data_IF_302453804973
#
_entry.id   IF_302453804973
#
_cell.length_a   1.000
_cell.length_b   1.000
_cell.length_c   1.000
_cell.angle_alpha   90.00
_cell.angle_beta   90.00
_cell.angle_gamma   90.00
#
_symmetry.space_group_name_H-M   'P 1'
#
loop_
_entity.id
_entity.type
_entity.pdbx_description
1 polymer ?
#
# COMPACT_ATOMS: atom_id res chain seq x y z
N UNK A 1 44.02 7.88 67.06
CA UNK A 1 43.37 6.57 67.46
C UNK A 1 41.50 6.82 67.70
N UNK A 2 41.52 5.66 66.82
CA UNK A 2 41.55 4.14 66.37
C UNK A 2 40.69 3.99 65.42
N UNK A 3 41.36 3.28 63.96
CA UNK A 3 40.58 2.22 63.29
C UNK A 3 40.03 2.42 62.63
N UNK A 4 39.98 1.95 61.47
CA UNK A 4 39.22 1.08 60.47
C UNK A 4 38.23 -0.17 61.27
N UNK A 5 36.48 -0.16 59.85
CA UNK A 5 35.91 -1.49 59.82
C UNK A 5 35.30 -1.56 58.63
N UNK A 6 36.09 -2.10 57.69
CA UNK A 6 35.20 -2.45 56.77
C UNK A 6 33.84 -2.93 56.72
N UNK A 7 33.04 -3.01 55.75
CA UNK A 7 31.72 -3.91 55.38
C UNK A 7 31.52 -3.48 54.12
N UNK A 8 31.62 -4.15 52.98
CA UNK A 8 31.02 -3.94 51.61
C UNK A 8 29.81 -5.42 52.11
N UNK A 9 29.04 -5.41 51.03
CA UNK A 9 27.55 -6.40 50.40
C UNK A 9 26.23 -5.83 50.98
N UNK A 10 25.57 -5.15 50.57
CA UNK A 10 24.89 -6.02 49.49
C UNK A 10 23.96 -5.51 48.29
N UNK A 11 24.39 -5.27 47.31
CA UNK A 11 23.47 -5.25 45.67
C UNK A 11 22.65 -5.76 45.87
N UNK A 12 21.77 -4.33 45.52
CA UNK A 12 19.94 -4.56 45.70
C UNK A 12 19.61 -5.14 44.37
N UNK A 13 20.23 -6.10 44.15
CA UNK A 13 19.50 -7.09 43.24
C UNK A 13 18.14 -7.37 43.28
N UNK A 14 16.85 -6.70 43.21
CA UNK A 14 15.58 -7.13 43.04
C UNK A 14 15.26 -8.21 41.94
N UNK A 15 15.43 -8.94 42.17
CA UNK A 15 15.09 -10.44 41.53
C UNK A 15 13.68 -10.10 41.13
N UNK A 16 13.09 -9.98 40.09
CA UNK A 16 12.13 -9.96 39.29
C UNK A 16 11.94 -11.15 39.68
N UNK A 17 10.93 -12.08 39.71
CA UNK A 17 10.56 -13.63 40.08
C UNK A 17 10.12 -13.93 38.65
N UNK A 18 11.08 -15.05 37.82
CA UNK A 18 10.34 -15.92 36.72
C UNK A 18 9.21 -16.18 36.27
N UNK A 19 8.49 -16.10 37.43
CA UNK A 19 6.88 -16.49 37.58
C UNK A 19 5.95 -15.31 37.17
N UNK A 20 6.28 -14.14 37.63
CA UNK A 20 5.30 -13.12 37.35
C UNK A 20 5.63 -12.88 35.39
N UNK A 21 6.72 -13.06 34.89
CA UNK A 21 6.63 -13.12 33.47
C UNK A 21 6.13 -13.62 32.19
N UNK A 22 6.15 -14.96 33.20
CA UNK A 22 5.27 -15.87 32.35
C UNK A 22 3.50 -15.68 32.56
N UNK A 23 3.12 -15.19 33.53
CA UNK A 23 2.13 -14.56 33.55
C UNK A 23 1.71 -13.68 32.86
N UNK A 24 2.35 -12.57 32.86
CA UNK A 24 2.01 -11.49 32.16
C UNK A 24 2.41 -11.78 30.68
N UNK A 25 2.92 -12.87 29.94
CA UNK A 25 2.83 -13.24 28.56
C UNK A 25 1.71 -14.40 28.39
N UNK A 26 1.52 -14.85 29.17
CA UNK A 26 -0.27 -16.12 28.82
C UNK A 26 -0.88 -15.12 28.82
N UNK A 27 -1.13 -14.03 29.53
CA UNK A 27 -2.74 -12.65 29.35
C UNK A 27 -2.52 -11.78 28.40
N UNK A 28 -1.51 -11.53 27.97
CA UNK A 28 -0.95 -10.41 26.39
C UNK A 28 -1.49 -11.58 25.32
N UNK A 29 -1.38 -12.94 25.87
CA UNK A 29 -2.01 -13.55 24.65
C UNK A 29 -3.63 -14.68 24.51
N UNK A 30 -3.74 -14.13 25.89
CA UNK A 30 -5.20 -14.54 25.93
C UNK A 30 -6.06 -13.51 25.00
N UNK A 31 -5.19 -12.51 25.52
CA UNK A 31 -6.12 -10.66 25.08
C UNK A 31 -5.71 -10.43 23.28
N UNK A 32 -4.66 -11.13 23.14
CA UNK A 32 -4.74 -10.81 21.64
C UNK A 32 -6.13 -12.01 20.95
N UNK A 33 -5.44 -12.92 21.27
CA UNK A 33 -6.76 -14.34 20.97
C UNK A 33 -8.13 -13.48 21.54
N UNK A 34 -8.56 -13.04 22.39
CA UNK A 34 -9.96 -12.24 22.39
C UNK A 34 -10.34 -11.41 21.42
N UNK A 35 -9.26 -10.00 21.10
CA UNK A 35 -8.92 -9.06 20.25
C UNK A 35 -9.32 -9.84 18.83
N UNK A 36 -8.66 -10.96 18.48
CA UNK A 36 -8.91 -11.42 17.22
C UNK A 36 -10.66 -12.23 17.28
N UNK A 37 -10.82 -12.99 18.16
CA UNK A 37 -12.17 -13.56 17.96
C UNK A 37 -13.38 -12.12 18.02
N UNK A 38 -13.28 -11.07 18.81
CA UNK A 38 -14.21 -9.76 18.73
C UNK A 38 -13.82 -9.69 17.79
N UNK A 39 -12.81 -8.84 16.72
CA UNK A 39 -12.57 -8.59 15.29
C UNK A 39 -13.23 -9.20 14.29
N UNK A 40 -13.14 -10.66 14.37
CA UNK A 40 -13.69 -11.49 13.64
C UNK A 40 -15.26 -12.01 13.54
N UNK A 41 -15.73 -11.57 15.11
CA UNK A 41 -17.05 -11.45 15.27
C UNK A 41 -18.12 -10.54 14.68
N UNK A 42 -16.94 -9.21 15.13
CA UNK A 42 -17.83 -7.77 14.47
C UNK A 42 -17.64 -7.92 12.94
N UNK A 43 -16.69 -8.57 12.41
CA UNK A 43 -16.73 -8.85 11.08
C UNK A 43 -17.79 -9.70 10.09
N UNK A 44 -18.05 -10.78 11.66
CA UNK A 44 -19.07 -11.59 10.73
C UNK A 44 -20.78 -11.54 10.59
N UNK A 45 -20.81 -10.27 11.83
CA UNK A 45 -21.85 -9.50 11.97
C UNK A 45 -22.36 -8.66 11.07
N UNK A 46 -21.28 -7.83 10.56
CA UNK A 46 -21.41 -7.12 9.76
C UNK A 46 -21.42 -7.76 8.07
N UNK A 47 -20.46 -8.66 7.56
CA UNK A 47 -20.87 -9.43 6.74
C UNK A 47 -22.57 -10.69 6.40
N UNK A 48 -23.20 -10.76 7.22
CA UNK A 48 -24.21 -11.61 8.11
C UNK A 48 -25.30 -10.25 7.42
N UNK A 49 -25.08 -9.13 7.79
CA UNK A 49 -26.29 -8.28 7.99
C UNK A 49 -26.25 -7.77 6.48
N UNK A 50 -25.20 -7.54 5.70
CA UNK A 50 -24.99 -7.52 4.19
C UNK A 50 -25.45 -8.26 3.43
N UNK A 51 -25.25 -10.22 3.76
CA UNK A 51 -25.60 -10.73 3.00
C UNK A 51 -26.75 -11.30 3.48
N UNK A 52 -27.55 -10.59 4.33
CA UNK A 52 -29.40 -11.13 4.19
C UNK A 52 -29.87 -9.71 3.88
N UNK A 53 -29.44 -8.72 3.38
CA UNK A 53 -29.70 -7.95 2.75
C UNK A 53 -29.36 -8.24 0.97
N UNK A 54 -28.76 -8.93 0.37
CA UNK A 54 -28.64 -9.56 -0.92
C UNK A 54 -29.36 -10.68 -0.69
N UNK A 55 -29.93 -11.81 -0.01
CA UNK A 55 -30.53 -12.36 -0.12
C UNK A 55 -31.84 -12.30 0.27
N UNK A 56 -32.58 -11.24 0.20
CA UNK A 56 -34.20 -10.11 0.07
C UNK A 56 -33.90 -10.00 -1.42
N UNK A 57 -32.92 -9.70 -2.30
CA UNK A 57 -33.09 -9.59 -3.57
C UNK A 57 -33.41 -10.82 -4.44
N UNK A 58 -34.61 -10.90 -4.23
CA UNK A 58 -34.63 -11.65 -5.66
C UNK A 58 -34.53 -11.17 -6.63
N UNK A 59 -34.07 -12.07 -7.92
CA UNK A 59 -33.66 -11.58 -9.30
C UNK A 59 -34.82 -10.62 -9.57
N UNK A 60 -35.00 -9.32 -9.44
CA UNK A 60 -35.87 -8.07 -9.91
C UNK A 60 -35.56 -8.50 -11.57
N UNK A 61 -36.25 -8.51 -12.45
CA UNK A 61 -36.13 -8.36 -13.88
C UNK A 61 -35.22 -7.13 -14.07
N UNK A 62 -34.05 -7.50 -14.45
CA UNK A 62 -33.32 -6.22 -14.87
C UNK A 62 -33.59 -5.26 -15.79
N UNK A 63 -33.61 -4.03 -15.50
CA UNK A 63 -34.84 -2.86 -15.76
C UNK A 63 -34.46 -2.82 -17.78
N UNK A 64 -35.62 -2.80 -17.94
CA UNK A 64 -35.18 -2.78 -19.38
C UNK A 64 -35.18 -1.59 -19.88
N UNK A 65 -34.73 -1.43 -21.08
CA UNK A 65 -34.01 -0.37 -21.33
C UNK A 65 -35.23 0.75 -21.77
N UNK A 66 -36.58 0.56 -21.75
CA UNK A 66 -37.46 1.94 -22.02
C UNK A 66 -37.88 2.19 -20.06
N UNK A 67 -37.45 1.80 -19.33
CA UNK A 67 -37.54 1.90 -18.15
C UNK A 67 -36.35 3.01 -17.69
N UNK A 68 -35.16 2.28 -18.25
CA UNK A 68 -33.90 3.25 -17.94
C UNK A 68 -34.12 4.84 -18.53
N UNK A 69 -34.69 4.40 -20.09
CA UNK A 69 -34.80 5.89 -20.29
C UNK A 69 -36.19 6.39 -20.31
N UNK A 70 -36.88 6.15 -19.52
CA UNK A 70 -38.16 6.83 -18.65
C UNK A 70 -36.91 7.60 -17.33
N UNK A 71 -36.25 7.30 -16.42
CA UNK A 71 -36.25 7.26 -15.41
C UNK A 71 -34.63 8.15 -15.54
N UNK A 72 -33.81 8.20 -16.09
CA UNK A 72 -32.63 9.01 -17.28
C UNK A 72 -33.06 9.77 -17.92
N UNK A 73 -33.53 10.63 -18.39
CA UNK A 73 -34.49 11.35 -19.40
C UNK A 73 -32.99 12.79 -19.51
N UNK A 74 -33.02 12.10 -21.05
CA UNK A 74 -31.93 13.31 -21.73
C UNK A 74 -32.09 14.70 -21.37
N UNK A 75 -33.56 15.00 -21.48
CA UNK A 75 -34.02 16.49 -21.10
C UNK A 75 -33.94 16.94 -19.51
N UNK A 76 -33.63 15.81 -18.89
CA UNK A 76 -33.28 16.36 -17.26
C UNK A 76 -32.09 16.56 -17.01
N UNK A 77 -32.43 18.33 -17.19
CA UNK A 77 -31.18 19.06 -16.92
C UNK A 77 -30.32 18.69 -15.57
N UNK A 78 -30.78 18.50 -14.54
CA UNK A 78 -30.46 18.42 -12.93
C UNK A 78 -29.52 17.62 -13.53
N UNK A 79 -29.74 16.16 -13.71
CA UNK A 79 -29.15 14.53 -14.55
C UNK A 79 -28.31 15.14 -15.31
N UNK A 80 -28.32 15.66 -16.28
CA UNK A 80 -27.23 16.27 -17.41
C UNK A 80 -25.79 17.10 -16.38
N UNK A 81 -26.23 17.97 -15.74
CA UNK A 81 -25.38 18.45 -15.28
C UNK A 81 -24.62 17.93 -14.02
N UNK A 82 -25.37 16.81 -13.28
CA UNK A 82 -25.05 15.51 -12.55
C UNK A 82 -23.70 14.92 -13.25
N UNK A 83 -24.26 14.01 -14.83
CA UNK A 83 -23.70 13.23 -15.30
C UNK A 83 -22.21 14.10 -15.72
N UNK A 84 -22.19 15.38 -15.88
CA UNK A 84 -21.34 16.25 -16.78
C UNK A 84 -20.08 16.28 -15.51
N UNK A 85 -21.18 16.52 -14.58
CA UNK A 85 -19.82 17.06 -12.95
C UNK A 85 -18.64 15.95 -12.74
N UNK A 86 -19.83 14.27 -12.99
CA UNK A 86 -19.13 13.34 -12.75
C UNK A 86 -18.10 12.84 -13.83
N UNK A 87 -17.96 13.34 -14.97
CA UNK A 87 -17.46 12.60 -15.96
C UNK A 87 -16.36 13.86 -16.36
N UNK A 88 -16.44 15.12 -15.62
CA UNK A 88 -15.54 16.14 -15.12
C UNK A 88 -14.73 15.99 -14.63
N UNK A 89 -15.26 15.52 -13.43
CA UNK A 89 -14.03 14.97 -12.30
C UNK A 89 -13.43 13.81 -12.76
N UNK A 90 -13.76 12.65 -13.18
CA UNK A 90 -12.62 11.24 -14.13
C UNK A 90 -12.15 12.02 -14.76
N UNK A 91 -12.39 12.46 -15.43
CA UNK A 91 -11.23 12.94 -16.60
C UNK A 91 -10.12 13.54 -16.13
N UNK A 92 -10.81 14.85 -15.27
CA UNK A 92 -9.43 15.36 -14.23
C UNK A 92 -8.39 14.38 -13.22
N UNK A 93 -9.22 13.35 -12.61
CA UNK A 93 -8.39 12.81 -11.91
C UNK A 93 -7.49 11.57 -12.39
N UNK A 94 -7.86 11.39 -14.19
CA UNK A 94 -7.31 10.49 -14.70
C UNK A 94 -5.62 10.89 -14.90
N UNK A 95 -6.33 12.45 -15.78
CA UNK A 95 -5.09 13.05 -15.95
C UNK A 95 -3.86 13.36 -14.65
N UNK A 96 -4.55 14.09 -13.46
CA UNK A 96 -3.56 14.30 -12.56
C UNK A 96 -3.29 12.76 -12.31
N UNK A 97 -3.69 11.82 -12.04
CA UNK A 97 -2.96 10.43 -11.94
C UNK A 97 -1.50 10.13 -12.80
N UNK A 98 -1.89 10.29 -13.88
CA UNK A 98 -1.28 9.74 -15.29
C UNK A 98 0.24 11.02 -14.63
N UNK A 99 -0.06 12.21 -14.47
CA UNK A 99 1.18 13.18 -14.32
C UNK A 99 1.44 13.18 -13.21
N UNK A 100 1.03 12.73 -11.59
CA UNK A 100 1.83 11.78 -10.79
C UNK A 100 2.67 10.58 -10.70
N UNK A 101 2.27 9.80 -11.36
CA UNK A 101 3.36 8.66 -12.15
C UNK A 101 4.22 8.99 -13.30
N UNK A 102 4.21 9.99 -13.98
CA UNK A 102 5.60 10.54 -14.65
C UNK A 102 6.20 11.29 -13.78
N UNK A 103 5.79 12.21 -12.68
CA UNK A 103 6.71 12.97 -11.38
C UNK A 103 7.38 11.54 -10.60
N UNK A 104 6.74 10.98 -10.08
CA UNK A 104 7.11 10.02 -9.11
C UNK A 104 8.46 8.94 -9.85
N UNK A 105 8.36 8.67 -11.45
CA UNK A 105 9.42 7.60 -12.29
C UNK A 105 10.30 8.95 -12.22
N UNK A 106 10.05 10.14 -12.88
CA UNK A 106 11.45 11.41 -12.88
C UNK A 106 12.30 11.17 -11.84
N UNK A 107 11.09 11.52 -10.76
CA UNK A 107 11.79 11.59 -9.23
C UNK A 107 12.60 10.50 -8.86
N UNK A 108 12.36 9.25 -8.96
CA UNK A 108 13.16 7.80 -8.82
C UNK A 108 14.41 7.96 -9.50
N UNK A 109 14.03 7.68 -11.20
CA UNK A 109 14.83 7.72 -12.05
C UNK A 109 16.09 9.08 -11.77
N UNK A 110 16.04 10.06 -11.17
CA UNK A 110 17.08 11.02 -10.51
C UNK A 110 17.65 10.74 -9.60
N UNK A 111 17.05 10.13 -8.64
CA UNK A 111 17.55 9.37 -7.42
C UNK A 111 18.77 8.35 -7.70
N UNK A 112 18.23 7.32 -8.41
CA UNK A 112 18.54 6.50 -8.81
C UNK A 112 20.08 6.72 -9.99
N UNK A 113 20.04 8.06 -10.35
CA UNK A 113 21.40 8.29 -11.05
C UNK A 113 22.00 8.97 -9.76
N UNK A 114 21.61 9.65 -8.90
CA UNK A 114 22.27 10.56 -7.21
C UNK A 114 23.20 9.00 -7.01
N UNK A 115 22.67 8.14 -7.03
CA UNK A 115 23.15 6.54 -6.58
C UNK A 115 24.43 5.87 -7.04
N UNK A 116 24.55 6.36 -8.74
CA UNK A 116 25.41 5.71 -9.31
C UNK A 116 26.90 6.45 -9.05
N UNK A 117 28.10 5.37 -8.63
CA UNK A 117 29.77 5.95 -8.32
C UNK A 117 29.83 5.55 -9.32
N UNK A 118 30.50 6.48 -10.06
CA UNK A 118 30.93 6.97 -11.26
C UNK A 118 32.18 6.40 -11.25
N UNK A 119 33.04 6.22 -10.18
CA UNK A 119 34.48 5.56 -9.78
C UNK A 119 34.07 3.97 -10.01
N UNK A 120 33.43 3.41 -9.75
CA UNK A 120 33.27 1.97 -9.82
C UNK A 120 33.76 1.25 -11.17
N UNK A 121 34.95 0.84 -10.63
CA UNK A 121 35.80 0.01 -12.40
C UNK A 121 35.04 -0.78 -12.91
N UNK A 122 33.29 -2.10 -12.31
CA UNK A 122 32.75 -3.04 -12.77
C UNK A 122 31.26 -2.11 -13.57
N UNK A 123 30.95 -0.96 -12.83
CA UNK A 123 30.28 -0.11 -13.72
C UNK A 123 30.41 0.64 -15.13
N UNK A 124 31.85 0.81 -14.71
CA UNK A 124 32.59 1.45 -16.37
C UNK A 124 32.87 0.31 -17.13
N UNK A 125 33.36 -0.94 -16.82
CA UNK A 125 33.22 -2.20 -17.82
C UNK A 125 31.24 -2.35 -18.33
N UNK A 126 31.01 -2.52 -17.71
CA UNK A 126 29.60 -2.76 -18.01
C UNK A 126 29.11 -1.66 -18.88
N UNK A 127 28.91 -0.41 -18.74
CA UNK A 127 28.84 0.55 -19.75
C UNK A 127 29.21 0.79 -21.00
N UNK A 128 30.73 0.30 -21.04
CA UNK A 128 31.78 0.16 -22.26
C UNK A 128 31.24 -1.09 -23.03
N UNK A 129 30.07 -1.84 -22.55
CA UNK A 129 30.17 -2.99 -23.53
C UNK A 129 28.76 -3.19 -23.48
N UNK A 130 27.65 -1.81 -23.55
CA UNK A 130 26.47 -1.70 -23.49
C UNK A 130 26.98 -0.43 -24.79
N UNK A 131 27.69 0.18 -25.06
CA UNK A 131 28.26 1.47 -25.49
C UNK A 131 28.57 0.87 -27.03
N UNK A 132 29.33 0.10 -26.85
CA UNK A 132 29.72 -1.34 -27.82
C UNK A 132 29.08 -1.91 -28.63
N UNK A 133 28.23 -2.75 -28.25
CA UNK A 133 26.82 -2.86 -28.41
C UNK A 133 25.97 -2.26 -29.21
N UNK A 134 25.84 -1.30 -28.42
CA UNK A 134 24.49 -0.35 -29.39
C UNK A 134 25.31 0.15 -30.29
N UNK A 135 26.85 0.47 -30.63
CA UNK A 135 27.33 1.35 -31.98
C UNK A 135 27.55 0.48 -32.95
N UNK A 136 27.85 -0.89 -32.76
CA UNK A 136 27.67 -1.81 -33.74
C UNK A 136 26.06 -2.45 -34.36
N UNK A 137 25.09 -2.21 -33.03
CA UNK A 137 23.98 -2.05 -33.46
C UNK A 137 23.25 -1.20 -34.61
N UNK A 138 24.04 0.07 -34.29
CA UNK A 138 23.94 1.03 -34.88
C UNK A 138 24.04 0.87 -36.54
N UNK A 139 25.66 0.53 -36.67
CA UNK A 139 25.81 0.61 -37.63
C UNK A 139 25.26 -0.79 -38.88
N UNK A 140 24.98 -1.81 -38.05
CA UNK A 140 24.46 -2.89 -38.87
C UNK A 140 22.86 -2.53 -39.32
N UNK A 141 21.98 -1.53 -38.75
CA UNK A 141 21.05 -0.92 -39.05
C UNK A 141 20.62 -0.08 -39.97
N UNK A 142 22.44 1.33 -40.16
CA UNK A 142 22.23 1.64 -41.14
C UNK A 142 22.63 0.95 -42.40
N UNK A 143 23.39 0.13 -42.22
CA UNK A 143 23.87 -0.58 -43.59
C UNK A 143 22.59 -0.87 -44.23
N UNK A 144 22.18 -0.76 -45.42
CA UNK A 144 21.17 -0.97 -46.12
C UNK A 144 21.59 -2.15 -46.70
N UNK A 145 20.86 -3.42 -46.80
CA UNK A 145 21.34 -4.63 -47.60
C UNK A 145 21.17 -4.97 -49.16
#
# INVERSE_FOLDING_TARGET
MFSFTVRNLKNNFILLSPIEEKQNEDKASEEQAATKIQAAFRGHKTRKSMSMKTAKNQPEPEPTRAELEAEFRADDKELCNAATKIQASFRGHQARKQTQVEKDKEQQDKEDIEKIDLTDPELNKAATKIQASFRGHKVRKDVPN
#
